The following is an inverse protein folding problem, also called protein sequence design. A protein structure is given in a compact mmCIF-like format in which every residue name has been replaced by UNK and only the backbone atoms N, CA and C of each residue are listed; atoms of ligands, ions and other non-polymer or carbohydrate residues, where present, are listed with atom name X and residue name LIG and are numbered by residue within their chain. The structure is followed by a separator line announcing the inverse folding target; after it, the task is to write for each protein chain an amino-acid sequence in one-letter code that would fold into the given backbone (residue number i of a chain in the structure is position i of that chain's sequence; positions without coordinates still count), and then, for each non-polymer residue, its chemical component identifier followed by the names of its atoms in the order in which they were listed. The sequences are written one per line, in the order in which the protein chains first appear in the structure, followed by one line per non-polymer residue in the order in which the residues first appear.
data_IF_519199637366
#
_entry.id   IF_519199637366
#
_cell.length_a   1.000
_cell.length_b   1.000
_cell.length_c   1.000
_cell.angle_alpha   90.00
_cell.angle_beta   90.00
_cell.angle_gamma   90.00
#
_symmetry.space_group_name_H-M   'P 1'
#
loop_
_entity.id
_entity.type
_entity.pdbx_description
1 polymer ?
#
# COMPACT_ATOMS: atom_id res chain seq x y z
N UNK A 1 -12.91 1.42 -9.00
CA UNK A 1 -12.96 0.76 -7.57
C UNK A 1 -11.63 1.47 -7.05
N UNK A 2 -12.51 2.43 -5.51
CA UNK A 2 -11.31 2.71 -5.14
C UNK A 2 -10.83 1.98 -3.64
N UNK A 3 -8.97 2.61 -3.45
CA UNK A 3 -8.91 1.47 -2.54
C UNK A 3 -7.33 2.38 -2.16
N UNK A 4 -7.32 2.17 -0.97
CA UNK A 4 -6.02 2.65 -0.49
C UNK A 4 -5.12 1.52 0.12
N UNK A 5 -3.70 1.24 -0.72
CA UNK A 5 -2.68 0.26 -0.58
C UNK A 5 -1.67 0.33 0.59
N UNK A 6 -1.08 -0.65 1.52
CA UNK A 6 -0.44 -0.98 2.18
C UNK A 6 0.93 -0.59 1.44
N UNK A 7 1.56 0.20 2.01
CA UNK A 7 3.02 0.88 1.31
C UNK A 7 3.96 1.26 2.68
N UNK A 8 5.01 -0.13 2.57
CA UNK A 8 6.21 -0.28 3.60
C UNK A 8 7.58 0.66 2.80
N UNK A 9 7.31 0.78 1.70
CA UNK A 9 8.08 1.37 0.70
C UNK A 9 9.33 0.41 0.34
N UNK A 10 8.79 -1.16 0.57
CA UNK A 10 9.29 -2.02 -0.23
C UNK A 10 9.12 -2.48 -1.86
N UNK A 11 9.81 -3.12 -2.38
CA UNK A 11 9.17 -3.36 -3.49
C UNK A 11 8.05 -4.15 -3.60
N UNK A 12 7.46 -5.32 -2.83
CA UNK A 12 6.58 -5.73 -3.00
C UNK A 12 4.98 -4.79 -2.65
N UNK A 13 5.18 -4.10 -2.06
CA UNK A 13 3.96 -3.00 -1.98
C UNK A 13 4.47 -1.86 -2.79
N UNK A 14 5.56 -1.68 -3.19
CA UNK A 14 5.46 -0.63 -4.64
C UNK A 14 4.81 -1.60 -5.96
N UNK A 15 5.20 -2.93 -6.27
CA UNK A 15 4.84 -3.64 -7.43
C UNK A 15 2.63 -3.71 -7.56
N UNK A 16 2.43 -4.15 -5.95
CA UNK A 16 1.23 -4.15 -5.74
C UNK A 16 0.26 -2.40 -6.00
N UNK A 17 1.20 -1.41 -5.88
CA UNK A 17 0.65 -0.08 -6.23
C UNK A 17 0.46 0.18 -7.49
N UNK A 18 1.48 -0.14 -8.12
CA UNK A 18 1.81 -0.18 -9.57
C UNK A 18 1.00 -1.32 -10.04
N UNK A 19 0.40 -2.23 -10.16
CA UNK A 19 -0.39 -3.52 -10.52
C UNK A 19 -1.77 -2.89 -10.75
N UNK A 20 -2.55 -2.13 -8.69
CA UNK A 20 -3.36 -1.54 -9.06
C UNK A 20 -4.00 -0.55 -9.89
N UNK A 21 -2.74 0.22 -9.97
CA UNK A 21 -3.07 1.64 -11.03
C UNK A 21 -3.46 0.92 -12.54
N UNK A 22 -2.79 0.00 -13.02
CA UNK A 22 -2.58 -0.84 -14.39
C UNK A 22 -4.09 -1.49 -14.60
N UNK A 23 -4.86 -1.75 -13.30
CA UNK A 23 -5.81 -2.54 -13.21
C UNK A 23 -6.85 -1.49 -13.65
N UNK A 24 -6.43 -0.06 -13.56
CA UNK A 24 -7.39 0.92 -13.61
C UNK A 24 -8.36 1.40 -12.33
N UNK A 25 -7.96 0.80 -11.12
CA UNK A 25 -8.17 0.96 -9.87
C UNK A 25 -7.89 2.64 -9.41
N UNK A 26 -8.64 3.29 -8.63
CA UNK A 26 -8.18 4.69 -8.28
C UNK A 26 -7.87 4.36 -7.20
N UNK A 27 -6.27 4.32 -6.75
CA UNK A 27 -5.85 4.49 -5.53
C UNK A 27 -5.53 6.10 -5.16
N UNK A 28 -6.40 6.02 -3.98
CA UNK A 28 -6.14 7.50 -3.18
C UNK A 28 -5.67 7.73 -2.10
N UNK A 29 -4.84 6.08 -1.37
CA UNK A 29 -3.87 6.63 -0.27
C UNK A 29 -2.84 5.56 -1.08
N UNK A 30 -1.19 5.75 -0.37
CA UNK A 30 -0.68 5.04 0.26
C UNK A 30 -0.33 4.81 1.93
N UNK A 31 -0.47 3.75 2.54
CA UNK A 31 -1.11 3.63 4.13
C UNK A 31 0.71 2.78 3.96
N UNK A 32 0.98 3.63 5.22
CA UNK A 32 2.37 3.00 5.56
C UNK A 32 1.90 3.08 7.37
N UNK A 33 1.87 1.60 8.04
CA UNK A 33 1.94 1.86 9.26
C UNK A 33 3.31 1.47 10.01
N UNK A 34 2.99 2.55 11.19
CA UNK A 34 4.29 2.36 12.17
C UNK A 34 3.74 1.45 13.22
N UNK A 35 4.46 0.86 13.94
CA UNK A 35 4.25 -0.07 14.73
C UNK A 35 5.03 0.62 16.26
N UNK A 36 4.08 0.87 17.38
CA UNK A 36 4.97 1.45 18.52
C UNK A 36 4.96 0.81 19.42
N UNK A 37 4.15 -0.53 19.45
CA UNK A 37 4.02 -1.26 20.90
C UNK A 37 5.47 -2.05 20.93
N UNK A 38 5.43 -2.94 21.65
CA UNK A 38 6.65 -4.05 22.32
C UNK A 38 6.27 -4.88 22.55
N UNK A 39 5.00 -5.80 21.73
CA UNK A 39 4.78 -6.76 21.79
C UNK A 39 5.39 -7.95 21.32
N UNK A 40 6.21 -8.71 22.05
CA UNK A 40 6.64 -10.12 21.00
C UNK A 40 6.43 -11.10 21.94
#
# INVERSE_FOLDING_TARGET
MRVAVLCSGGKDSTYATWWSIMRGWDVQALVTLCVTGDDS
#
